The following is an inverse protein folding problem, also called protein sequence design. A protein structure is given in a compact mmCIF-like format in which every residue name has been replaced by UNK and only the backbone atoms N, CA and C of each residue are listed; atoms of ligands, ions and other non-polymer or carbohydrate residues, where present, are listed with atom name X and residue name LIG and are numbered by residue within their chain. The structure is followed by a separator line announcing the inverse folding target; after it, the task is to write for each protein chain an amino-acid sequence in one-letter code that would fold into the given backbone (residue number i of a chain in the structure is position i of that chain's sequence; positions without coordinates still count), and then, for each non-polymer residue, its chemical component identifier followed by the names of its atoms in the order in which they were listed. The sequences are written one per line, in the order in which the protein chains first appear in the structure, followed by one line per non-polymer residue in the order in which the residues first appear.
data_IF_250224703584
#
_entry.id   IF_250224703584
#
_cell.length_a   1.000
_cell.length_b   1.000
_cell.length_c   1.000
_cell.angle_alpha   90.00
_cell.angle_beta   90.00
_cell.angle_gamma   90.00
#
_symmetry.space_group_name_H-M   'P 1'
#
loop_
_entity.id
_entity.type
_entity.pdbx_description
1 polymer ?
#
# COMPACT_ATOMS: atom_id res chain seq x y z
N UNK A 1 2.45 -48.92 -35.09
CA UNK A 1 2.24 -47.11 -35.22
C UNK A 1 0.91 -46.64 -34.52
N UNK A 2 -0.53 -46.93 -35.38
CA UNK A 2 -1.60 -46.64 -34.82
C UNK A 2 -2.26 -46.57 -33.64
N UNK A 3 -2.08 -47.55 -32.81
CA UNK A 3 -2.00 -47.70 -31.36
C UNK A 3 -1.24 -46.49 -30.13
N UNK A 4 -0.08 -46.32 -31.14
CA UNK A 4 0.52 -45.34 -30.52
C UNK A 4 0.20 -44.11 -30.73
N UNK A 5 -0.57 -43.32 -31.60
CA UNK A 5 -1.14 -42.09 -32.14
C UNK A 5 -2.12 -41.78 -31.47
N UNK A 6 -3.13 -43.29 -31.19
CA UNK A 6 -4.55 -43.13 -30.15
C UNK A 6 -3.98 -42.62 -29.17
N UNK A 7 -2.82 -43.08 -28.56
CA UNK A 7 -2.57 -42.89 -26.99
C UNK A 7 -1.84 -41.83 -26.95
N UNK A 8 -1.62 -40.88 -27.53
CA UNK A 8 -0.72 -39.62 -27.12
C UNK A 8 -2.27 -38.67 -27.76
N UNK A 9 -3.31 -39.29 -28.52
CA UNK A 9 -3.82 -38.25 -28.64
C UNK A 9 -5.05 -38.34 -27.46
N UNK A 10 -5.33 -39.43 -26.64
CA UNK A 10 -5.78 -39.68 -25.31
C UNK A 10 -5.14 -38.85 -24.22
N UNK A 11 -4.08 -38.96 -23.92
CA UNK A 11 -2.95 -38.11 -23.23
C UNK A 11 -3.17 -36.62 -23.41
N UNK A 12 -3.19 -36.07 -24.83
CA UNK A 12 -3.55 -34.54 -24.92
C UNK A 12 -4.80 -34.02 -24.77
N UNK A 13 -5.88 -35.04 -24.95
CA UNK A 13 -7.25 -34.49 -23.94
C UNK A 13 -7.31 -34.94 -22.95
N UNK A 14 -6.83 -35.74 -22.33
CA UNK A 14 -6.58 -35.49 -21.05
C UNK A 14 -5.94 -34.57 -19.91
N UNK A 15 -5.22 -33.76 -20.80
CA UNK A 15 -4.49 -32.57 -20.11
C UNK A 15 -4.88 -31.61 -20.55
N UNK A 16 -5.95 -31.38 -21.60
CA UNK A 16 -6.72 -30.40 -22.02
C UNK A 16 -7.80 -30.27 -21.44
N UNK A 17 -8.35 -31.39 -20.64
CA UNK A 17 -9.74 -31.33 -19.92
C UNK A 17 -9.29 -31.14 -18.54
N UNK A 18 -7.99 -31.63 -17.54
CA UNK A 18 -7.74 -31.05 -16.77
C UNK A 18 -6.70 -29.49 -16.59
N UNK A 19 -7.10 -28.84 -17.87
CA UNK A 19 -6.42 -27.36 -17.89
C UNK A 19 -8.06 -27.05 -17.68
N UNK A 20 -8.49 -27.06 -18.32
CA UNK A 20 -10.46 -26.38 -18.87
C UNK A 20 -11.09 -26.83 -17.07
N UNK A 21 -10.71 -28.26 -16.68
CA UNK A 21 -11.09 -28.01 -15.33
C UNK A 21 -10.92 -27.76 -14.02
N UNK A 22 -9.09 -27.24 -14.35
CA UNK A 22 -8.44 -26.13 -12.98
C UNK A 22 -8.99 -24.73 -13.39
N UNK A 23 -9.40 -24.48 -14.55
CA UNK A 23 -9.98 -22.34 -14.95
C UNK A 23 -11.21 -22.73 -14.45
N UNK A 24 -12.26 -23.80 -14.76
CA UNK A 24 -13.31 -23.19 -14.68
C UNK A 24 -13.86 -23.96 -12.67
N UNK A 25 -13.11 -23.98 -11.82
CA UNK A 25 -12.45 -24.24 -10.64
C UNK A 25 -11.77 -23.04 -9.84
N UNK A 26 -11.41 -22.34 -10.54
CA UNK A 26 -10.03 -21.21 -10.13
C UNK A 26 -11.52 -20.05 -9.41
N UNK A 27 -11.86 -20.73 -8.49
CA UNK A 27 -13.20 -19.21 -7.51
C UNK A 27 -11.89 -18.15 -7.22
N UNK A 28 -11.88 -17.24 -8.18
CA UNK A 28 -11.31 -15.88 -8.30
C UNK A 28 -11.27 -15.34 -7.01
N UNK A 29 -10.82 -15.26 -6.06
CA UNK A 29 -11.18 -14.83 -4.56
C UNK A 29 -10.50 -13.32 -4.35
N UNK A 30 -11.05 -12.68 -4.77
CA UNK A 30 -10.66 -10.97 -4.90
C UNK A 30 -10.73 -10.93 -3.49
N UNK A 31 -9.29 -10.70 -2.82
CA UNK A 31 -9.22 -9.84 -1.34
C UNK A 31 -9.36 -8.98 -1.31
N UNK A 32 -9.25 -7.72 -2.14
CA UNK A 32 -9.19 -6.58 -2.27
C UNK A 32 -10.09 -6.07 -2.35
N UNK A 33 -10.57 -4.53 -1.50
CA UNK A 33 -11.74 -3.85 -2.02
C UNK A 33 -11.39 -2.78 -2.77
N UNK A 34 -12.10 -2.36 -3.56
CA UNK A 34 -12.41 -1.68 -4.96
C UNK A 34 -12.36 0.23 -4.30
N UNK A 35 -11.98 1.48 -4.51
CA UNK A 35 -12.47 2.50 -3.95
C UNK A 35 -12.57 3.36 -5.49
N UNK A 36 -13.58 3.92 -5.65
CA UNK A 36 -14.12 4.04 -7.13
C UNK A 36 -13.55 5.80 -7.14
N UNK A 37 -13.35 6.18 -5.97
CA UNK A 37 -12.61 7.73 -5.47
C UNK A 37 -13.73 8.81 -5.28
N UNK A 38 -15.16 8.45 -5.10
CA UNK A 38 -16.20 9.18 -5.28
C UNK A 38 -16.31 9.63 -3.61
N UNK A 39 -17.12 7.79 -2.76
CA UNK A 39 -17.28 7.56 -1.30
C UNK A 39 -16.86 6.72 -1.24
N UNK A 40 -15.83 5.70 -1.42
CA UNK A 40 -15.44 4.41 -0.94
C UNK A 40 -14.14 5.02 0.30
N UNK A 41 -14.84 4.53 1.69
CA UNK A 41 -13.67 4.27 2.49
C UNK A 41 -14.05 3.19 3.44
N UNK A 42 -13.49 2.39 4.20
CA UNK A 42 -13.34 1.91 5.24
C UNK A 42 -13.18 2.32 7.02
N UNK A 43 -14.23 1.90 7.50
CA UNK A 43 -14.10 3.12 8.80
C UNK A 43 -14.22 2.11 9.89
N UNK A 44 -13.18 2.35 10.85
CA UNK A 44 -12.99 1.51 11.82
C UNK A 44 -13.17 2.34 12.71
N UNK A 45 -14.42 2.30 13.86
CA UNK A 45 -15.06 3.45 14.75
C UNK A 45 -14.35 2.89 16.17
N UNK A 46 -14.20 3.88 17.09
CA UNK A 46 -13.48 3.40 18.43
C UNK A 46 -12.29 2.81 18.77
N UNK A 47 -11.28 2.57 17.96
CA UNK A 47 -10.45 2.07 18.42
C UNK A 47 -9.00 2.58 19.47
N UNK A 48 -8.97 2.74 20.50
CA UNK A 48 -7.89 2.97 21.11
C UNK A 48 -6.62 2.70 20.36
N UNK A 49 -6.21 1.93 19.83
CA UNK A 49 -4.89 1.28 19.34
C UNK A 49 -4.48 2.23 17.70
N UNK A 50 -5.33 2.39 16.76
CA UNK A 50 -5.03 3.40 15.58
C UNK A 50 -5.02 5.13 16.12
N UNK A 51 -5.33 5.05 17.28
CA UNK A 51 -5.64 6.35 17.62
C UNK A 51 -4.37 7.05 18.57
N UNK A 52 -3.90 5.93 19.17
CA UNK A 52 -2.54 5.77 19.98
C UNK A 52 -1.31 5.75 18.87
N UNK A 53 -1.45 5.39 17.40
CA UNK A 53 -0.45 5.46 16.81
C UNK A 53 0.22 6.41 17.14
N UNK A 54 2.09 6.48 17.07
CA UNK A 54 2.91 7.43 16.75
C UNK A 54 3.45 8.22 18.54
N UNK A 55 3.12 7.19 19.09
CA UNK A 55 3.47 7.16 20.56
C UNK A 55 4.36 5.51 20.83
N UNK A 56 5.20 6.02 19.88
CA UNK A 56 6.64 5.05 19.62
C UNK A 56 6.69 4.24 18.33
N UNK A 57 7.28 3.09 18.53
CA UNK A 57 7.46 2.46 17.12
C UNK A 57 6.08 1.29 16.87
N UNK A 58 6.11 1.73 15.19
CA UNK A 58 4.70 1.24 14.13
C UNK A 58 5.61 1.03 12.88
N UNK A 59 4.75 0.09 12.24
CA UNK A 59 4.82 -0.21 11.09
C UNK A 59 3.19 -0.52 10.09
N UNK A 60 3.52 0.31 9.24
CA UNK A 60 2.19 0.79 8.47
C UNK A 60 2.47 -0.77 7.12
N UNK A 61 1.63 -1.31 6.53
CA UNK A 61 2.17 -1.90 5.48
C UNK A 61 0.47 -1.58 4.82
N UNK A 62 -0.13 -1.90 3.72
CA UNK A 62 -1.11 -2.43 2.52
C UNK A 62 -0.13 -2.95 1.20
N UNK A 63 -1.10 -3.68 0.53
CA UNK A 63 -1.11 -3.50 -0.68
C UNK A 63 -2.16 -2.87 -1.89
N UNK A 64 -1.32 -2.42 -2.48
CA UNK A 64 -2.26 -1.26 -3.41
C UNK A 64 -2.10 -1.68 -5.02
N UNK A 65 -2.97 -1.30 -5.23
CA UNK A 65 -2.89 -1.12 -7.09
C UNK A 65 -4.26 0.17 -7.51
N UNK A 66 -3.47 1.20 -8.25
CA UNK A 66 -3.55 2.54 -8.44
C UNK A 66 -2.94 3.05 -9.57
N UNK A 67 -3.60 3.86 -10.23
CA UNK A 67 -3.18 4.61 -11.52
C UNK A 67 -2.96 6.05 -11.04
N UNK A 68 -1.80 6.79 -11.21
CA UNK A 68 -1.33 8.31 -10.77
C UNK A 68 -2.41 9.21 -10.91
N UNK A 69 -2.90 8.70 -12.67
CA UNK A 69 -4.04 9.72 -13.01
C UNK A 69 -4.98 9.70 -12.54
N UNK A 70 -5.26 8.79 -12.34
CA UNK A 70 -6.91 8.69 -11.43
C UNK A 70 -6.57 9.44 -10.18
N UNK A 71 -5.99 9.48 -9.38
CA UNK A 71 -5.89 9.99 -8.06
C UNK A 71 -5.73 11.53 -7.60
N UNK A 72 -6.45 11.91 -7.03
CA UNK A 72 -6.44 13.00 -6.07
C UNK A 72 -4.73 13.05 -5.72
N UNK A 73 -4.99 14.71 -5.59
CA UNK A 73 -3.28 15.11 -5.12
C UNK A 73 -2.20 14.53 -4.28
N UNK A 74 -3.19 13.97 -3.18
CA UNK A 74 -2.79 13.50 -1.59
C UNK A 74 -3.78 12.12 -1.64
N UNK A 75 -3.25 10.67 -2.26
CA UNK A 75 -4.06 10.17 -1.97
C UNK A 75 -3.73 8.92 -0.73
N UNK A 76 -4.81 8.83 -0.12
CA UNK A 76 -5.02 8.13 1.19
C UNK A 76 -4.87 6.54 1.27
N UNK A 77 -4.34 5.73 2.38
CA UNK A 77 -4.74 4.67 2.37
C UNK A 77 -5.07 4.46 3.60
N UNK A 78 -4.51 5.20 4.39
CA UNK A 78 -4.89 5.01 5.94
C UNK A 78 -4.82 6.61 6.67
N UNK A 79 -5.49 6.67 7.69
CA UNK A 79 -6.14 8.24 8.11
C UNK A 79 -6.56 8.41 9.37
N UNK A 80 -6.15 8.83 10.58
CA UNK A 80 -6.80 9.48 11.81
C UNK A 80 -7.04 10.54 12.09
N UNK A 81 -7.03 11.40 11.00
CA UNK A 81 -6.48 12.94 10.90
C UNK A 81 -8.14 13.50 10.85
N UNK A 82 -8.34 14.77 11.78
CA UNK A 82 -9.17 14.92 11.84
C UNK A 82 -9.25 16.70 11.32
N UNK A 83 -8.00 16.97 11.22
CA UNK A 83 -7.97 18.25 10.59
C UNK A 83 -6.26 18.86 9.88
N UNK A 84 -6.35 19.71 8.89
CA UNK A 84 -5.09 20.13 8.64
C UNK A 84 -4.05 20.00 10.07
N UNK A 85 -3.50 19.02 9.68
CA UNK A 85 -1.74 18.93 10.29
C UNK A 85 -2.19 18.42 11.67
N UNK A 86 -3.38 17.30 12.18
CA UNK A 86 -3.26 16.70 13.37
C UNK A 86 -4.11 14.88 12.94
N UNK A 87 -3.03 14.22 13.61
CA UNK A 87 -3.34 12.90 13.63
C UNK A 87 -1.71 12.53 12.70
N UNK A 88 -2.63 11.12 11.92
CA UNK A 88 -1.52 10.43 10.80
C UNK A 88 -2.07 10.39 9.40
N UNK A 89 -1.34 10.53 8.52
CA UNK A 89 -1.86 9.80 7.03
C UNK A 89 -0.87 9.13 6.82
N UNK A 90 -1.07 8.21 6.13
CA UNK A 90 -0.38 7.08 5.51
C UNK A 90 -0.73 6.89 3.67
N UNK A 91 0.12 6.74 2.91
CA UNK A 91 -0.59 7.14 1.56
C UNK A 91 0.50 7.45 0.63
N UNK A 92 0.21 8.43 -0.33
CA UNK A 92 1.15 9.03 -1.09
C UNK A 92 0.78 10.91 -0.92
N UNK A 93 1.95 11.39 -1.31
CA UNK A 93 2.03 12.97 -1.47
C UNK A 93 2.13 13.21 -2.87
N UNK A 94 1.53 14.35 -3.12
CA UNK A 94 1.47 14.89 -4.80
C UNK A 94 3.16 15.52 -5.20
N UNK A 95 3.35 15.38 -6.28
CA UNK A 95 4.85 15.60 -6.84
C UNK A 95 5.30 17.36 -5.99
N UNK A 96 6.48 16.80 -5.09
CA UNK A 96 7.32 17.80 -4.39
C UNK A 96 8.74 17.34 -4.71
N UNK A 97 9.36 18.50 -4.92
CA UNK A 97 10.76 18.41 -4.61
C UNK A 97 11.39 18.24 -6.04
N UNK A 98 10.67 18.10 -7.21
CA UNK A 98 10.73 17.42 -8.25
C UNK A 98 11.21 16.41 -8.57
N UNK A 99 9.78 15.64 -7.94
CA UNK A 99 9.89 14.47 -8.22
C UNK A 99 8.87 14.10 -9.56
N UNK A 100 8.64 13.12 -10.04
CA UNK A 100 8.32 12.66 -11.44
C UNK A 100 6.93 12.14 -11.09
N UNK A 101 6.79 11.72 -10.03
CA UNK A 101 5.72 10.68 -9.50
C UNK A 101 5.17 11.46 -8.01
N UNK A 102 3.86 11.12 -7.69
CA UNK A 102 3.72 11.06 -6.18
C UNK A 102 4.14 9.90 -5.38
N UNK A 103 4.83 10.94 -3.86
CA UNK A 103 5.96 10.52 -3.33
C UNK A 103 5.19 9.17 -2.25
N UNK A 104 5.94 8.33 -2.02
CA UNK A 104 5.13 7.09 -0.51
C UNK A 104 5.52 8.39 0.74
N UNK A 105 4.81 8.50 1.87
CA UNK A 105 4.48 9.38 2.60
C UNK A 105 4.21 9.04 3.91
N UNK A 106 4.36 9.24 4.76
CA UNK A 106 3.68 9.44 6.37
C UNK A 106 3.45 11.06 6.61
N UNK A 107 2.26 11.11 7.34
CA UNK A 107 2.59 12.24 7.99
C UNK A 107 2.11 12.45 9.31
N UNK A 108 2.98 13.01 10.52
CA UNK A 108 3.17 12.61 12.30
C UNK A 108 2.50 14.49 12.00
N UNK A 109 1.48 14.60 12.73
CA UNK A 109 0.90 15.78 13.25
C UNK A 109 0.97 16.73 11.95
N UNK A 110 2.05 18.02 11.98
CA UNK A 110 1.83 18.88 10.58
C UNK A 110 3.29 18.54 10.13
N UNK A 111 3.96 17.41 10.50
CA UNK A 111 5.01 17.62 9.40
C UNK A 111 4.96 16.11 8.36
N UNK A 112 5.31 16.27 7.32
CA UNK A 112 4.86 15.56 6.31
C UNK A 112 6.77 15.12 5.81
N UNK A 113 6.48 13.50 6.59
CA UNK A 113 7.66 12.85 5.80
C UNK A 113 7.83 12.56 4.69
N UNK A 114 8.02 13.25 4.03
CA UNK A 114 8.29 12.59 2.21
C UNK A 114 9.94 13.17 2.00
N UNK A 115 10.00 12.02 1.59
CA UNK A 115 11.13 11.53 0.53
C UNK A 115 11.78 11.97 -0.85
N UNK A 116 12.37 13.28 -1.03
CA UNK A 116 12.70 13.79 -2.33
C UNK A 116 13.78 13.10 -3.04
N UNK A 117 13.48 12.89 -4.49
CA UNK A 117 14.25 12.32 -5.54
C UNK A 117 14.23 11.23 -6.90
N UNK A 118 13.81 9.92 -5.85
CA UNK A 118 13.74 9.18 -6.87
C UNK A 118 13.21 7.74 -6.21
N UNK A 119 11.98 7.99 -6.02
CA UNK A 119 11.01 7.14 -5.19
C UNK A 119 10.87 6.16 -6.70
N UNK A 120 10.30 4.93 -6.63
CA UNK A 120 9.71 4.24 -7.79
C UNK A 120 8.17 4.58 -7.80
N UNK A 121 7.33 5.04 -8.71
CA UNK A 121 6.32 5.04 -8.73
C UNK A 121 4.98 3.56 -8.51
N UNK A 122 4.65 3.71 -7.59
CA UNK A 122 4.08 2.65 -6.70
C UNK A 122 2.51 2.92 -7.46
N UNK A 123 2.21 3.88 -8.05
CA UNK A 123 0.65 4.28 -9.10
C UNK A 123 0.76 4.06 -10.57
N UNK A 124 1.27 3.12 -10.40
CA UNK A 124 1.45 2.51 -12.26
C UNK A 124 0.80 1.74 -12.82
N UNK A 125 -0.44 1.21 -12.31
CA UNK A 125 -1.36 0.61 -12.49
C UNK A 125 -0.86 -1.10 -12.35
N UNK A 126 0.33 -1.37 -11.33
CA UNK A 126 0.95 -2.71 -10.90
C UNK A 126 0.30 -2.96 -9.41
N UNK A 127 0.15 -4.19 -8.23
CA UNK A 127 -0.21 -4.34 -7.27
C UNK A 127 1.27 -3.89 -6.53
N UNK A 128 1.68 -3.20 -5.21
CA UNK A 128 2.51 -2.85 -4.64
C UNK A 128 2.52 -3.03 -3.54
N UNK A 129 3.61 -3.37 -2.60
CA UNK A 129 3.35 -3.86 -0.87
C UNK A 129 3.88 -2.39 -0.49
N UNK A 130 3.33 -1.65 0.06
CA UNK A 130 4.21 -0.78 0.59
C UNK A 130 3.90 -0.52 1.84
N UNK A 131 5.43 -0.06 2.21
CA UNK A 131 5.56 -0.20 3.69
C UNK A 131 6.11 0.99 4.52
N UNK A 132 5.90 1.37 5.28
CA UNK A 132 6.14 2.59 6.35
C UNK A 132 6.73 1.98 7.81
N UNK A 133 8.12 2.29 8.56
CA UNK A 133 8.26 1.71 9.53
C UNK A 133 9.17 2.49 10.20
N UNK A 134 8.52 3.10 11.31
CA UNK A 134 9.29 3.37 12.56
C UNK A 134 9.98 2.88 13.57
N UNK A 135 11.12 2.73 14.05
CA UNK A 135 12.01 2.56 14.81
C UNK A 135 13.02 3.79 15.56
N UNK A 136 12.40 3.91 16.89
CA UNK A 136 13.30 5.15 17.79
C UNK A 136 12.53 6.51 16.65
N UNK A 137 14.05 6.78 16.36
CA UNK A 137 14.21 8.45 15.24
C UNK A 137 13.99 8.06 14.29
N UNK A 138 14.28 6.87 13.50
CA UNK A 138 14.53 6.18 12.50
C UNK A 138 13.62 5.75 11.84
N UNK A 139 12.53 6.65 10.96
CA UNK A 139 11.54 6.09 9.48
C UNK A 139 11.89 5.84 8.19
N UNK A 140 11.61 4.21 7.86
CA UNK A 140 11.86 4.00 6.75
C UNK A 140 11.05 3.30 5.91
N UNK A 141 11.00 3.22 4.28
CA UNK A 141 9.68 3.26 3.60
C UNK A 141 10.30 2.10 2.88
N UNK A 142 9.88 0.73 2.33
CA UNK A 142 10.11 -0.35 1.56
C UNK A 142 8.52 -0.47 0.56
N UNK A 143 9.08 -0.70 -0.59
CA UNK A 143 8.17 -1.22 -1.24
C UNK A 143 8.54 -2.48 -2.13
N UNK A 144 7.75 -3.23 -2.47
CA UNK A 144 7.82 -5.07 -2.95
C UNK A 144 9.06 -5.36 -2.15
N UNK A 145 9.37 -5.60 -0.68
CA UNK A 145 10.28 -5.90 -0.17
C UNK A 145 11.47 -5.33 -0.32
N UNK A 146 11.48 -4.51 -0.39
CA UNK A 146 12.93 -3.33 -1.19
C UNK A 146 12.93 -2.21 -0.58
N UNK A 147 14.49 -1.50 -0.06
CA UNK A 147 14.02 -0.20 0.68
C UNK A 147 13.98 1.10 -0.26
N UNK A 148 12.88 1.81 -0.57
CA UNK A 148 13.11 2.93 -0.46
C UNK A 148 13.27 3.94 -0.63
N UNK A 149 13.29 4.41 0.28
CA UNK A 149 13.61 5.52 1.74
C UNK A 149 13.89 5.13 3.00
N UNK A 150 14.75 6.28 3.46
CA UNK A 150 15.06 5.89 5.15
C UNK A 150 15.94 7.53 5.68
N UNK A 151 15.00 8.06 6.53
CA UNK A 151 15.84 9.12 7.17
C UNK A 151 15.54 9.07 9.10
N UNK A 152 16.67 9.79 9.65
CA UNK A 152 16.71 9.40 11.19
C UNK A 152 17.16 10.85 11.65
N UNK A 153 15.91 11.59 12.54
CA UNK A 153 16.13 12.94 12.82
C UNK A 153 15.42 12.78 14.41
N UNK A 154 15.88 13.15 15.29
CA UNK A 154 15.28 13.05 16.55
C UNK A 154 13.59 13.76 16.65
N UNK A 155 13.32 14.98 15.60
CA UNK A 155 11.94 15.20 15.49
C UNK A 155 11.06 13.67 15.17
N UNK A 156 11.44 12.49 14.68
CA UNK A 156 10.40 11.49 14.52
C UNK A 156 10.18 10.96 15.59
N UNK A 157 11.67 10.45 16.12
CA UNK A 157 11.48 10.29 17.87
C UNK A 157 10.80 10.62 18.26
N UNK A 158 10.34 11.80 19.13
CA UNK A 158 9.39 12.96 19.72
C UNK A 158 8.01 12.72 18.97
N UNK A 159 8.01 12.61 17.68
CA UNK A 159 6.52 12.64 17.17
C UNK A 159 5.63 11.46 18.23
N UNK A 160 4.34 12.41 18.82
CA UNK A 160 3.33 11.59 19.81
C UNK A 160 2.16 12.07 19.18
N UNK A 161 1.02 11.58 18.98
CA UNK A 161 0.18 12.27 17.87
C UNK A 161 -0.97 11.60 18.71
N UNK A 162 -0.72 11.01 19.98
CA UNK A 162 -1.51 10.17 20.37
C UNK A 162 -2.63 11.42 21.46
N UNK A 163 -1.79 12.09 21.83
CA UNK A 163 -2.30 13.56 23.06
C UNK A 163 -2.66 14.17 22.71
N UNK A 164 -3.22 14.82 21.06
CA UNK A 164 -3.85 16.02 20.44
C UNK A 164 -5.02 15.19 19.74
N UNK A 165 -5.74 14.19 20.38
CA UNK A 165 -6.77 13.49 19.79
C UNK A 165 -7.71 14.26 21.36
N UNK A 166 -8.21 15.26 20.92
CA UNK A 166 -9.41 16.00 21.64
C UNK A 166 -10.30 16.23 21.19
#
# INVERSE_FOLDING_TARGET
MKKILISIALLIISIALLIIYRFLNSKQRNYALLFDGVDDYVMVTRNNTVNQIGSGDFTFSAMVYALESEQVTHPQILSNRTSKGAGFLFGFHGRWGGSKNKIPYVQLDNINWVQPQNAPNLLNGQWHHFVARKQGDKLTYFADGKLVASFTTSRIGNSNIASKQA
#
